data_IF_662324702808
#
_entry.id   IF_662324702808
#
_cell.length_a   1.000
_cell.length_b   1.000
_cell.length_c   1.000
_cell.angle_alpha   90.00
_cell.angle_beta   90.00
_cell.angle_gamma   90.00
#
_symmetry.space_group_name_H-M   'P 1'
#
loop_
_entity.id
_entity.type
_entity.pdbx_description
1 polymer ?
#
# COMPACT_ATOMS: atom_id res chain seq x y z
N UNK A 1 18.17 2.37 -62.54
CA UNK A 1 17.85 2.85 -63.65
C UNK A 1 16.51 2.95 -63.69
N UNK A 2 16.32 5.17 -64.14
CA UNK A 2 15.41 5.57 -65.18
C UNK A 2 14.04 5.27 -64.48
N UNK A 3 13.27 6.17 -64.12
CA UNK A 3 11.98 6.78 -64.50
C UNK A 3 12.51 7.53 -65.12
N UNK A 4 10.86 8.28 -66.06
CA UNK A 4 10.04 9.42 -65.24
C UNK A 4 8.94 9.50 -65.88
N UNK A 5 8.27 10.27 -65.25
CA UNK A 5 6.83 10.83 -66.02
C UNK A 5 5.52 10.90 -65.15
N UNK A 6 5.11 12.49 -64.85
CA UNK A 6 4.50 13.22 -63.84
C UNK A 6 4.30 14.46 -64.89
N UNK A 7 2.64 14.94 -64.86
CA UNK A 7 2.56 16.40 -64.33
C UNK A 7 1.45 16.70 -63.76
N UNK A 8 1.52 17.04 -62.04
CA UNK A 8 1.57 19.09 -62.04
C UNK A 8 0.36 19.45 -62.06
N UNK A 9 0.04 19.97 -60.94
CA UNK A 9 -0.32 20.71 -60.68
C UNK A 9 -0.75 21.37 -59.17
N UNK A 10 0.12 22.42 -58.21
CA UNK A 10 0.36 23.59 -58.21
C UNK A 10 -0.98 24.25 -57.13
N UNK A 11 -0.95 24.68 -55.98
CA UNK A 11 -0.09 25.63 -55.89
C UNK A 11 0.28 25.98 -54.21
N UNK A 12 1.52 26.74 -53.88
CA UNK A 12 1.88 26.69 -52.78
C UNK A 12 1.29 28.34 -52.29
N UNK A 13 0.94 28.54 -50.50
CA UNK A 13 1.29 29.74 -49.80
C UNK A 13 0.42 29.74 -48.63
N UNK A 14 0.87 30.27 -47.07
CA UNK A 14 1.76 30.70 -46.69
C UNK A 14 1.79 31.22 -44.93
N UNK A 15 2.67 31.41 -44.32
CA UNK A 15 2.91 31.17 -42.93
C UNK A 15 2.45 33.07 -42.81
N UNK A 16 1.04 32.87 -41.75
CA UNK A 16 1.57 34.15 -40.86
C UNK A 16 0.75 33.89 -39.67
N UNK A 17 0.49 34.08 -38.14
CA UNK A 17 0.55 34.21 -36.61
C UNK A 17 -0.70 34.06 -36.06
N UNK A 18 -1.46 33.46 -35.82
CA UNK A 18 -2.48 33.00 -34.80
C UNK A 18 -2.04 34.33 -33.31
N UNK A 19 -2.77 35.20 -33.47
CA UNK A 19 -3.20 36.00 -31.91
C UNK A 19 -3.00 35.56 -30.57
N UNK A 20 -2.02 36.06 -29.84
CA UNK A 20 -2.13 35.39 -27.98
C UNK A 20 -3.30 35.25 -27.46
N UNK A 21 -3.45 34.18 -27.04
CA UNK A 21 -4.68 34.78 -25.67
C UNK A 21 -4.19 34.79 -24.54
N UNK A 22 -4.22 36.19 -24.19
CA UNK A 22 -3.70 36.48 -22.48
C UNK A 22 -4.22 35.73 -21.87
N UNK A 23 -3.63 35.04 -20.93
CA UNK A 23 -3.97 34.19 -19.82
C UNK A 23 -4.35 35.56 -18.87
N UNK A 24 -5.53 35.51 -18.16
CA UNK A 24 -4.92 36.33 -16.88
C UNK A 24 -4.40 36.13 -16.13
N UNK A 25 -3.62 37.49 -15.32
CA UNK A 25 -2.45 37.11 -14.38
C UNK A 25 -3.06 37.33 -12.74
N UNK A 26 -3.56 36.10 -12.34
CA UNK A 26 -3.82 35.75 -11.05
C UNK A 26 -2.50 35.91 -10.69
N UNK A 27 -2.21 36.57 -9.64
CA UNK A 27 -1.42 36.90 -8.73
C UNK A 27 -0.98 35.34 -7.79
N UNK A 28 -0.31 34.70 -7.97
CA UNK A 28 0.33 33.62 -7.36
C UNK A 28 0.94 34.04 -5.71
N UNK A 29 0.14 34.58 -4.73
CA UNK A 29 0.84 34.50 -4.01
C UNK A 29 1.42 33.63 -2.88
N UNK A 30 2.77 33.38 -3.73
CA UNK A 30 3.80 32.48 -2.75
C UNK A 30 4.08 32.76 -1.45
N UNK A 31 3.00 32.28 -0.50
CA UNK A 31 3.80 31.93 0.50
C UNK A 31 5.03 31.87 0.89
N UNK A 32 5.76 32.66 0.81
CA UNK A 32 7.37 32.15 1.48
C UNK A 32 6.88 31.16 2.42
N UNK A 33 7.45 29.76 1.68
CA UNK A 33 7.81 28.77 3.05
C UNK A 33 8.27 29.22 3.51
N UNK A 34 8.65 29.57 4.83
CA UNK A 34 9.98 29.67 5.43
C UNK A 34 10.30 28.25 5.57
N UNK A 35 11.68 28.22 4.79
CA UNK A 35 11.84 26.88 4.91
C UNK A 35 12.87 27.06 6.18
N UNK A 36 12.09 26.16 7.58
CA UNK A 36 12.63 26.10 8.05
C UNK A 36 13.88 24.69 8.52
N UNK A 37 15.07 25.68 8.95
CA UNK A 37 15.92 25.70 8.65
C UNK A 37 16.66 24.06 9.57
N UNK A 38 15.84 23.43 9.20
CA UNK A 38 16.08 21.57 9.94
C UNK A 38 17.23 21.08 10.12
N UNK A 39 17.31 20.75 8.47
CA UNK A 39 19.17 20.36 8.52
C UNK A 39 19.70 21.52 7.42
N UNK A 40 21.04 21.58 7.69
CA UNK A 40 21.83 22.47 6.44
C UNK A 40 21.70 21.57 5.35
N UNK A 41 21.50 22.25 4.06
CA UNK A 41 21.36 21.50 2.57
C UNK A 41 22.67 21.01 2.48
N UNK A 42 23.51 21.05 3.31
CA UNK A 42 24.97 20.18 2.77
C UNK A 42 25.09 18.85 3.86
N UNK A 43 24.55 19.04 5.10
CA UNK A 43 24.45 18.02 6.03
C UNK A 43 23.44 16.91 5.14
N UNK A 44 21.73 17.47 4.67
CA UNK A 44 20.92 16.79 3.89
C UNK A 44 21.92 15.79 2.39
N UNK A 45 22.49 16.42 1.88
CA UNK A 45 23.78 15.91 0.77
C UNK A 45 24.43 15.34 0.99
N UNK A 46 25.04 15.17 2.46
CA UNK A 46 25.63 14.30 2.74
C UNK A 46 25.34 12.97 3.19
N UNK A 47 23.82 13.10 3.84
CA UNK A 47 23.12 11.92 3.68
C UNK A 47 22.40 11.16 2.52
N UNK A 48 22.54 11.52 1.60
CA UNK A 48 22.44 11.31 0.05
C UNK A 48 23.47 11.00 -0.53
N UNK A 49 24.76 11.07 -0.32
CA UNK A 49 25.68 10.90 -0.58
C UNK A 49 26.23 9.75 0.12
N UNK A 50 26.00 8.84 0.96
CA UNK A 50 26.32 8.34 1.31
C UNK A 50 26.66 6.89 0.73
N UNK A 51 27.78 6.95 0.07
CA UNK A 51 28.23 5.46 -0.83
C UNK A 51 28.64 4.65 0.01
N UNK A 52 28.60 4.42 1.34
CA UNK A 52 29.05 3.28 2.14
C UNK A 52 27.69 2.63 2.69
N UNK A 53 26.41 3.74 2.97
CA UNK A 53 25.35 2.74 3.17
C UNK A 53 25.40 3.00 4.85
N UNK A 54 25.98 3.28 5.86
CA UNK A 54 26.20 3.36 7.03
C UNK A 54 25.30 4.91 7.33
N UNK A 55 24.48 4.19 8.16
CA UNK A 55 23.20 5.23 8.87
C UNK A 55 24.37 6.46 9.79
N UNK A 56 24.62 6.85 9.72
CA UNK A 56 24.95 8.54 10.73
C UNK A 56 23.75 9.43 11.47
N UNK A 57 23.61 9.03 12.37
CA UNK A 57 23.04 10.12 13.39
C UNK A 57 23.06 11.43 12.77
N UNK A 58 22.04 12.18 12.80
CA UNK A 58 21.92 13.77 11.91
C UNK A 58 22.21 14.59 12.99
N UNK A 59 22.02 14.19 14.60
CA UNK A 59 22.05 15.04 15.72
C UNK A 59 23.32 15.10 16.13
N UNK A 60 24.31 14.22 15.36
CA UNK A 60 25.91 14.13 16.41
C UNK A 60 26.16 15.80 15.47
N UNK A 61 27.14 15.98 16.63
CA UNK A 61 28.25 17.09 16.24
C UNK A 61 27.37 18.81 16.39
N UNK A 62 25.70 18.46 16.13
CA UNK A 62 24.74 19.71 16.72
C UNK A 62 25.26 20.25 18.23
N UNK A 63 25.51 21.61 18.77
CA UNK A 63 25.79 22.17 19.73
C UNK A 63 24.25 22.14 20.40
N UNK A 64 24.39 21.51 21.59
CA UNK A 64 22.93 21.51 22.60
C UNK A 64 22.17 22.50 22.57
N UNK A 65 22.45 23.88 22.73
CA UNK A 65 22.01 25.52 22.86
C UNK A 65 21.36 25.70 21.13
N UNK A 66 22.01 25.14 19.82
CA UNK A 66 21.56 25.09 18.94
C UNK A 66 20.31 23.77 18.43
N UNK A 67 20.34 22.97 19.02
CA UNK A 67 19.59 21.78 18.94
C UNK A 67 18.15 22.19 20.02
N UNK A 68 18.16 22.61 20.85
CA UNK A 68 17.11 22.87 21.80
C UNK A 68 16.52 24.56 20.46
N UNK A 69 17.12 24.81 20.62
CA UNK A 69 16.55 26.01 19.46
C UNK A 69 15.60 25.56 17.89
N UNK A 70 16.76 24.78 17.61
CA UNK A 70 15.76 24.30 16.26
C UNK A 70 14.61 23.24 16.65
N UNK A 71 14.59 22.92 17.82
CA UNK A 71 13.54 22.14 18.37
C UNK A 71 12.22 22.90 18.84
N UNK A 72 12.48 24.23 19.59
CA UNK A 72 11.53 25.46 19.79
C UNK A 72 11.31 25.77 18.00
N UNK A 73 12.02 26.19 17.72
CA UNK A 73 11.54 26.53 15.89
C UNK A 73 10.36 25.67 15.50
N UNK A 74 10.83 24.26 15.70
CA UNK A 74 10.22 22.98 14.80
C UNK A 74 9.03 23.25 15.68
N UNK A 75 8.73 23.47 16.80
CA UNK A 75 7.64 22.96 17.81
C UNK A 75 6.76 24.44 17.35
N UNK A 76 7.25 25.63 17.20
CA UNK A 76 6.26 27.15 16.86
C UNK A 76 5.95 26.75 15.51
N UNK A 77 6.43 26.09 14.26
CA UNK A 77 6.14 26.22 13.27
C UNK A 77 5.14 24.94 12.90
N UNK A 78 5.18 23.96 13.82
CA UNK A 78 4.23 23.29 13.88
C UNK A 78 2.79 23.40 14.71
N UNK A 79 2.99 24.38 15.38
CA UNK A 79 1.90 24.44 16.80
C UNK A 79 1.69 23.31 17.82
N UNK A 80 3.26 22.98 17.91
CA UNK A 80 3.29 21.95 19.33
C UNK A 80 4.22 21.91 20.27
N UNK A 81 3.99 23.23 20.45
CA UNK A 81 3.86 24.15 21.69
C UNK A 81 3.74 23.82 23.01
N UNK A 82 2.92 23.15 22.94
CA UNK A 82 2.47 22.32 24.72
C UNK A 82 3.41 21.30 25.18
N UNK A 83 3.84 20.22 23.46
CA UNK A 83 4.71 19.21 23.95
C UNK A 83 6.53 19.76 24.20
N UNK A 84 7.08 20.76 23.48
CA UNK A 84 8.12 21.27 23.65
C UNK A 84 8.94 20.51 24.19
N UNK A 85 8.36 20.58 25.56
CA UNK A 85 9.81 20.52 26.93
C UNK A 85 9.89 18.66 26.54
N UNK A 86 8.82 17.92 26.38
CA UNK A 86 9.41 16.10 25.47
C UNK A 86 9.89 16.50 24.77
N UNK A 87 9.82 16.93 23.21
CA UNK A 87 10.41 17.08 22.09
C UNK A 87 12.19 17.56 23.05
N UNK A 88 12.46 18.42 23.58
CA UNK A 88 13.29 19.00 23.89
C UNK A 88 14.40 17.52 24.33
N UNK A 89 13.83 17.01 25.25
CA UNK A 89 14.29 15.68 25.99
C UNK A 89 14.53 14.62 24.76
N UNK A 90 13.59 14.31 23.87
CA UNK A 90 13.42 13.50 22.97
C UNK A 90 14.68 13.55 22.05
N UNK A 91 14.63 14.81 21.35
CA UNK A 91 16.10 15.65 20.88
C UNK A 91 17.26 14.98 21.48
N UNK A 92 17.71 15.59 22.60
CA UNK A 92 18.62 14.93 23.43
C UNK A 92 19.07 13.53 23.77
N UNK A 93 18.10 13.16 24.17
CA UNK A 93 18.45 11.36 23.87
C UNK A 93 18.58 10.71 22.41
N UNK A 94 17.97 11.59 21.34
CA UNK A 94 18.31 10.96 19.82
C UNK A 94 19.10 11.80 19.75
N UNK A 95 20.12 12.62 20.35
CA UNK A 95 21.68 12.46 19.43
C UNK A 95 22.44 12.04 20.82
N UNK A 96 22.11 11.73 22.14
CA UNK A 96 23.16 10.49 22.60
C UNK A 96 22.15 9.36 23.18
N UNK A 97 21.82 8.28 22.64
CA UNK A 97 21.00 7.08 23.27
C UNK A 97 21.83 6.48 24.12
N UNK A 98 23.01 6.28 23.91
CA UNK A 98 23.79 5.48 25.05
C UNK A 98 24.28 6.23 25.85
N UNK A 99 24.32 7.31 26.18
CA UNK A 99 24.15 8.47 27.23
C UNK A 99 23.75 9.21 28.16
N UNK A 100 22.40 8.71 28.36
CA UNK A 100 21.00 9.19 28.93
C UNK A 100 21.28 9.83 29.94
N UNK A 101 22.48 8.98 30.66
CA UNK A 101 22.64 9.44 32.02
C UNK A 101 23.57 10.58 32.32
N UNK A 102 24.16 11.35 30.98
CA UNK A 102 24.56 12.62 31.39
C UNK A 102 23.74 13.64 30.81
N UNK A 103 22.63 13.64 30.51
CA UNK A 103 21.52 14.45 30.26
C UNK A 103 20.68 15.29 31.38
N UNK A 104 21.34 16.85 31.23
CA UNK A 104 20.70 17.37 32.92
C UNK A 104 19.12 17.70 32.76
N UNK A 105 18.64 17.33 31.80
CA UNK A 105 17.20 17.74 31.30
C UNK A 105 16.42 16.79 31.04
N UNK A 106 16.70 15.39 32.20
CA UNK A 106 15.76 14.38 32.01
C UNK A 106 16.03 14.16 33.52
N UNK A 107 14.68 14.30 34.35
CA UNK A 107 13.97 13.42 35.33
C UNK A 107 14.43 12.24 36.02
N UNK A 108 14.02 11.65 37.05
CA UNK A 108 15.01 10.75 37.38
C UNK A 108 13.87 9.67 36.66
N UNK A 109 12.35 9.91 36.34
CA UNK A 109 11.43 9.00 36.23
C UNK A 109 11.35 8.70 34.76
N UNK A 110 11.96 9.98 33.91
CA UNK A 110 12.30 9.58 32.53
C UNK A 110 13.63 8.41 32.19
N UNK A 111 14.88 8.98 33.07
CA UNK A 111 15.64 7.48 33.11
C UNK A 111 15.50 6.32 33.28
N UNK A 112 14.17 6.08 34.46
CA UNK A 112 13.60 4.96 34.52
C UNK A 112 12.67 4.36 33.53
N UNK A 113 12.41 5.00 32.95
CA UNK A 113 11.30 4.41 32.12
C UNK A 113 12.11 4.26 30.68
N UNK A 114 13.48 4.99 30.55
CA UNK A 114 14.38 4.57 29.18
C UNK A 114 15.00 3.72 29.57
N UNK A 115 15.26 3.55 30.71
CA UNK A 115 16.28 2.30 31.12
C UNK A 115 15.43 1.02 30.97
N UNK A 116 14.23 0.86 31.57
CA UNK A 116 13.26 -0.12 31.47
C UNK A 116 13.01 -0.13 29.46
N UNK A 117 12.88 0.41 29.20
CA UNK A 117 12.57 0.69 26.97
C UNK A 117 13.91 -0.40 27.27
N UNK A 118 15.48 -0.20 27.30
CA UNK A 118 16.52 -1.28 26.94
C UNK A 118 16.03 -2.60 27.85
N UNK A 119 16.19 -2.73 28.97
CA UNK A 119 16.10 -3.79 29.92
C UNK A 119 14.97 -4.94 29.68
N UNK A 120 13.64 -4.42 28.94
CA UNK A 120 12.53 -4.81 28.71
C UNK A 120 12.28 -4.79 27.34
N UNK A 121 13.00 -4.67 26.48
CA UNK A 121 12.39 -4.74 24.63
C UNK A 121 11.27 -5.29 24.55
N UNK A 122 10.50 -6.29 25.06
CA UNK A 122 9.60 -6.94 24.87
C UNK A 122 8.24 -6.35 25.23
N UNK A 123 8.35 -5.38 26.08
CA UNK A 123 7.15 -4.73 26.85
C UNK A 123 6.57 -3.69 26.43
N UNK A 124 5.32 -4.55 25.52
CA UNK A 124 4.62 -3.56 24.60
C UNK A 124 2.93 -4.27 24.88
N UNK A 125 1.85 -3.31 24.77
CA UNK A 125 0.66 -3.75 24.87
C UNK A 125 0.20 -4.90 24.16
N UNK A 126 -0.22 -5.33 24.77
CA UNK A 126 -0.50 -7.30 24.39
C UNK A 126 -1.59 -7.27 23.34
N UNK A 127 -2.07 -5.77 22.91
CA UNK A 127 -2.89 -5.28 21.73
C UNK A 127 -2.34 -5.20 20.64
N UNK A 128 -1.06 -4.85 20.75
CA UNK A 128 0.15 -4.65 19.96
C UNK A 128 0.30 -6.59 18.73
N UNK A 129 0.42 -7.03 19.66
CA UNK A 129 1.17 -8.72 19.80
C UNK A 129 -0.12 -9.40 19.25
N UNK A 130 -1.33 -9.10 19.72
CA UNK A 130 -2.50 -9.62 18.93
C UNK A 130 -2.84 -9.12 17.81
N UNK A 131 -2.90 -7.70 17.27
CA UNK A 131 -2.71 -7.25 16.10
C UNK A 131 -1.62 -7.81 15.04
N UNK A 132 -0.42 -8.36 15.18
CA UNK A 132 0.75 -8.77 14.58
C UNK A 132 0.36 -9.76 14.20
N UNK A 133 -0.55 -10.98 15.07
CA UNK A 133 -0.58 -12.62 15.06
C UNK A 133 -1.98 -12.42 13.97
N UNK A 134 -2.82 -11.49 14.57
CA UNK A 134 -4.11 -11.42 13.37
C UNK A 134 -4.09 -11.00 12.03
N UNK A 135 -2.85 -10.37 12.21
CA UNK A 135 -2.25 -9.38 10.60
C UNK A 135 -1.74 -10.80 9.92
N UNK A 136 -1.05 -11.68 10.84
CA UNK A 136 0.11 -13.08 9.86
C UNK A 136 -0.94 -13.86 9.48
N UNK A 137 -1.81 -14.50 10.51
CA UNK A 137 -2.71 -15.13 10.25
C UNK A 137 -3.76 -14.78 8.59
N UNK A 138 -3.90 -13.35 8.28
CA UNK A 138 -4.61 -12.73 7.30
C UNK A 138 -3.88 -13.01 6.05
N UNK A 139 -2.46 -13.08 6.49
CA UNK A 139 -1.62 -12.95 5.15
C UNK A 139 -1.14 -14.36 4.60
N UNK A 140 -1.20 -15.18 5.99
CA UNK A 140 -1.03 -16.73 5.72
C UNK A 140 -2.49 -17.34 4.38
N UNK A 141 -3.40 -17.15 5.07
CA UNK A 141 -4.66 -17.20 4.39
C UNK A 141 -5.05 -17.10 2.63
N UNK A 142 -4.41 -15.45 3.08
CA UNK A 142 -4.18 -15.18 1.32
C UNK A 142 -3.32 -16.13 0.46
N UNK A 143 -2.42 -16.19 0.97
CA UNK A 143 -1.77 -17.42 0.80
C UNK A 143 -1.80 -18.64 0.29
N UNK A 144 -2.70 -19.09 0.98
CA UNK A 144 -3.60 -20.32 0.95
C UNK A 144 -4.44 -20.35 -0.05
N UNK A 145 -5.15 -19.43 0.11
CA UNK A 145 -5.78 -19.25 -1.15
C UNK A 145 -5.42 -19.05 -2.40
N UNK A 146 -4.60 -18.20 -2.63
CA UNK A 146 -3.72 -18.60 -4.01
C UNK A 146 -2.93 -19.65 -4.63
N UNK A 147 -2.48 -20.33 -3.56
CA UNK A 147 -1.73 -21.56 -3.85
C UNK A 147 -2.81 -22.88 -4.21
N UNK A 148 -4.05 -22.56 -3.22
CA UNK A 148 -4.71 -23.51 -3.20
C UNK A 148 -5.62 -23.43 -4.57
N UNK A 149 -5.92 -22.46 -4.82
CA UNK A 149 -6.69 -22.43 -6.32
C UNK A 149 -5.60 -22.63 -7.40
N UNK A 150 -4.43 -22.22 -7.71
CA UNK A 150 -2.97 -22.47 -8.44
C UNK A 150 -3.21 -24.42 -8.41
N UNK A 151 -3.02 -25.20 -7.37
CA UNK A 151 -3.06 -26.50 -6.77
C UNK A 151 -4.43 -27.24 -8.04
N UNK A 152 -5.35 -26.79 -7.59
CA UNK A 152 -6.74 -27.11 -8.07
C UNK A 152 -7.14 -26.79 -9.53
N UNK A 153 -6.11 -25.73 -10.30
CA UNK A 153 -5.98 -25.88 -11.64
C UNK A 153 -5.46 -26.71 -12.61
N UNK A 154 -4.79 -28.02 -11.93
CA UNK A 154 -4.38 -28.96 -12.44
C UNK A 154 -5.48 -30.23 -12.62
N UNK A 155 -6.69 -30.13 -11.65
CA UNK A 155 -7.16 -31.21 -12.18
C UNK A 155 -8.69 -30.98 -12.19
N UNK A 156 -9.19 -29.44 -11.66
CA UNK A 156 -10.31 -29.27 -11.62
C UNK A 156 -11.22 -29.21 -13.33
N UNK A 157 -10.58 -28.96 -14.26
CA UNK A 157 -11.03 -28.28 -15.40
C UNK A 157 -11.05 -30.06 -15.93
N UNK A 158 -10.32 -30.83 -15.51
CA UNK A 158 -10.81 -32.77 -16.11
C UNK A 158 -11.75 -33.40 -15.17
N UNK A 159 -11.78 -32.71 -13.83
CA UNK A 159 -13.26 -33.14 -13.04
C UNK A 159 -14.26 -32.39 -13.59
N UNK A 160 -14.52 -31.33 -13.86
CA UNK A 160 -15.49 -30.79 -14.47
C UNK A 160 -15.83 -30.79 -15.93
N UNK A 161 -14.83 -31.44 -16.73
CA UNK A 161 -15.20 -32.03 -18.23
C UNK A 161 -15.30 -31.09 -19.46
N UNK A 162 -14.30 -29.91 -18.61
CA UNK A 162 -13.89 -28.68 -19.54
C UNK A 162 -12.68 -28.36 -19.74
N UNK A 163 -11.72 -29.28 -20.06
CA UNK A 163 -9.90 -29.57 -20.07
C UNK A 163 -9.49 -29.30 -21.41
N UNK A 164 -8.84 -27.72 -21.15
CA UNK A 164 -8.29 -27.38 -22.30
C UNK A 164 -6.89 -28.47 -23.10
N UNK A 165 -6.72 -29.25 -22.71
CA UNK A 165 -5.59 -29.87 -22.53
C UNK A 165 -5.74 -31.10 -23.86
N UNK A 166 -5.49 -31.16 -24.81
CA UNK A 166 -5.74 -32.23 -25.75
C UNK A 166 -5.72 -33.85 -25.69
N UNK A 167 -5.30 -33.92 -24.64
CA UNK A 167 -5.38 -35.53 -23.89
C UNK A 167 -6.76 -35.98 -23.53
N UNK A 168 -7.70 -34.68 -23.19
CA UNK A 168 -8.97 -34.58 -22.57
C UNK A 168 -9.60 -33.86 -23.48
N UNK A 169 -9.68 -33.19 -24.27
CA UNK A 169 -10.62 -32.84 -25.13
C UNK A 169 -10.84 -33.15 -26.94
N UNK A 170 -12.17 -33.75 -27.54
CA UNK A 170 -12.41 -34.23 -28.44
C UNK A 170 -12.04 -33.53 -29.52
N UNK A 171 -11.46 -32.01 -29.75
CA UNK A 171 -11.37 -31.43 -31.22
C UNK A 171 -10.45 -29.75 -30.54
N UNK A 172 -9.39 -29.72 -31.29
CA UNK A 172 -9.01 -28.16 -31.40
C UNK A 172 -10.03 -27.60 -30.59
N UNK A 173 -11.17 -26.81 -31.84
CA UNK A 173 -12.02 -26.14 -31.60
C UNK A 173 -12.60 -26.05 -30.29
N UNK A 174 -12.64 -27.38 -29.67
CA UNK A 174 -13.21 -27.33 -28.34
C UNK A 174 -12.42 -27.15 -27.36
N UNK A 175 -11.40 -27.33 -27.29
CA UNK A 175 -9.95 -27.19 -26.45
C UNK A 175 -9.85 -25.84 -26.07
N UNK A 176 -9.81 -24.92 -27.45
CA UNK A 176 -9.82 -23.48 -27.50
C UNK A 176 -11.09 -23.09 -26.79
N UNK A 177 -11.94 -23.70 -26.81
CA UNK A 177 -13.60 -22.53 -26.30
C UNK A 177 -12.78 -23.25 -24.66
N UNK A 178 -12.43 -24.30 -24.23
CA UNK A 178 -12.30 -24.33 -23.14
C UNK A 178 -11.06 -23.89 -22.11
N UNK A 179 -10.30 -23.60 -22.75
CA UNK A 179 -9.35 -22.70 -22.58
C UNK A 179 -9.41 -21.28 -22.45
N UNK A 180 -10.64 -20.51 -22.92
CA UNK A 180 -11.82 -19.00 -22.55
C UNK A 180 -12.04 -19.71 -21.16
N UNK A 181 -13.25 -20.70 -21.18
CA UNK A 181 -13.84 -21.37 -19.99
C UNK A 181 -13.18 -21.50 -18.23
N UNK A 182 -12.16 -22.03 -18.74
CA UNK A 182 -10.99 -22.09 -17.42
C UNK A 182 -10.10 -20.74 -16.95
N UNK A 183 -9.37 -19.89 -18.21
CA UNK A 183 -9.16 -18.46 -18.06
C UNK A 183 -10.44 -17.96 -17.16
N UNK A 184 -11.84 -17.69 -17.57
CA UNK A 184 -12.93 -17.16 -17.20
C UNK A 184 -13.31 -17.74 -15.59
N UNK A 185 -13.33 -19.20 -15.11
CA UNK A 185 -13.17 -19.38 -13.46
C UNK A 185 -12.02 -19.04 -12.99
N UNK A 186 -10.90 -19.01 -13.23
CA UNK A 186 -9.70 -18.42 -12.81
C UNK A 186 -9.50 -16.95 -12.76
N UNK A 187 -10.24 -16.19 -13.63
CA UNK A 187 -10.24 -14.63 -13.18
C UNK A 187 -11.62 -14.27 -12.96
N UNK A 188 -12.78 -15.03 -12.17
CA UNK A 188 -14.12 -15.07 -12.28
C UNK A 188 -14.12 -14.18 -10.81
N UNK A 189 -12.96 -14.43 -9.69
CA UNK A 189 -12.78 -13.74 -8.59
C UNK A 189 -12.45 -12.41 -8.69
N UNK A 190 -11.55 -11.99 -9.40
CA UNK A 190 -10.96 -10.72 -9.73
C UNK A 190 -11.87 -9.92 -10.51
N UNK A 191 -12.80 -9.92 -11.63
CA UNK A 191 -13.77 -9.79 -12.08
C UNK A 191 -15.15 -9.56 -10.78
N UNK A 192 -15.45 -10.48 -10.02
CA UNK A 192 -16.08 -9.86 -9.35
C UNK A 192 -15.88 -9.04 -7.89
N UNK A 193 -14.24 -8.95 -7.43
CA UNK A 193 -13.54 -7.37 -6.86
C UNK A 193 -14.12 -5.73 -7.74
N UNK A 194 -13.47 -6.15 -9.03
CA UNK A 194 -13.60 -5.06 -9.66
C UNK A 194 -15.22 -4.40 -10.07
N UNK A 195 -16.31 -5.32 -9.72
CA UNK A 195 -17.68 -5.18 -10.18
C UNK A 195 -18.68 -4.59 -9.29
N UNK A 196 -18.47 -5.50 -8.29
CA UNK A 196 -19.34 -5.40 -6.96
C UNK A 196 -18.43 -4.95 -5.36
N UNK A 197 -16.95 -5.25 -5.33
CA UNK A 197 -16.48 -4.95 -4.12
C UNK A 197 -16.68 -3.01 -3.97
N UNK A 198 -16.61 -2.23 -4.81
CA UNK A 198 -16.33 -1.17 -4.39
C UNK A 198 -18.02 -0.34 -3.99
N UNK A 199 -18.87 -0.77 -4.72
CA UNK A 199 -20.10 -0.72 -4.49
C UNK A 199 -20.87 -1.17 -3.40
N UNK A 200 -20.39 -2.60 -3.12
CA UNK A 200 -21.34 -3.08 -1.91
C UNK A 200 -20.77 -2.78 -0.79
N UNK A 201 -19.55 -2.28 0.06
CA UNK A 201 -18.85 -1.81 0.86
C UNK A 201 -19.42 -0.69 1.89
N UNK A 202 -19.66 0.12 1.42
CA UNK A 202 -20.33 1.25 1.66
C UNK A 202 -22.19 1.14 2.50
N UNK A 203 -22.76 0.65 1.80
CA UNK A 203 -23.99 0.75 2.32
C UNK A 203 -24.06 -0.24 3.39
N UNK A 204 -23.58 -1.58 3.32
CA UNK A 204 -23.58 -2.56 4.22
C UNK A 204 -22.31 -2.53 5.54
N UNK A 205 -21.74 -1.72 5.64
CA UNK A 205 -20.85 -1.37 6.65
C UNK A 205 -21.70 -0.34 6.86
N UNK A 206 -22.71 0.21 6.53
CA UNK A 206 -23.75 1.33 6.72
C UNK A 206 -24.88 0.26 7.98
N UNK A 207 -25.53 -0.78 7.26
CA UNK A 207 -26.69 -1.39 7.84
C UNK A 207 -26.38 -2.30 8.98
N UNK A 208 -24.68 -2.94 9.05
CA UNK A 208 -23.79 -3.51 9.85
C UNK A 208 -23.52 -3.53 11.06
N UNK A 209 -22.54 -2.35 10.79
CA UNK A 209 -21.54 -1.69 11.17
C UNK A 209 -20.06 -2.46 11.13
N UNK A 210 -18.89 -2.01 11.67
CA UNK A 210 -18.19 -2.59 11.33
C UNK A 210 -17.73 -4.05 11.87
N UNK A 211 -18.55 -4.06 13.20
CA UNK A 211 -18.12 -5.18 13.92
C UNK A 211 -18.80 -6.42 13.24
N UNK A 212 -19.98 -5.98 12.86
CA UNK A 212 -21.55 -7.11 12.58
C UNK A 212 -20.47 -7.77 11.18
N UNK A 213 -20.12 -6.29 10.01
CA UNK A 213 -19.53 -7.02 9.09
C UNK A 213 -18.25 -7.80 8.86
N UNK A 214 -17.58 -7.90 10.01
CA UNK A 214 -16.63 -8.54 9.98
C UNK A 214 -16.81 -10.03 10.21
N UNK A 215 -17.69 -10.13 11.57
CA UNK A 215 -18.03 -11.37 11.46
C UNK A 215 -18.90 -12.19 10.68
N UNK A 216 -19.72 -11.50 9.94
CA UNK A 216 -20.46 -12.10 8.70
C UNK A 216 -19.30 -12.65 7.34
N UNK A 217 -18.41 -11.91 7.19
CA UNK A 217 -17.01 -11.82 6.42
C UNK A 217 -16.50 -13.07 6.60
N UNK A 218 -16.16 -13.23 8.30
CA UNK A 218 -15.77 -14.68 8.54
C UNK A 218 -16.22 -15.60 8.35
N UNK A 219 -17.53 -15.87 8.83
CA UNK A 219 -18.55 -16.91 8.26
C UNK A 219 -18.37 -17.36 6.69
N UNK A 220 -18.17 -16.52 5.92
CA UNK A 220 -18.46 -16.63 4.34
C UNK A 220 -17.46 -17.30 3.80
N UNK A 221 -15.94 -16.44 4.90
CA UNK A 221 -14.51 -17.15 4.88
C UNK A 221 -14.14 -18.86 5.12
N UNK A 222 -15.11 -19.29 6.02
CA UNK A 222 -15.07 -20.70 6.03
C UNK A 222 -16.36 -21.40 5.04
N UNK A 223 -17.22 -20.97 5.17
CA UNK A 223 -18.52 -21.70 4.57
C UNK A 223 -17.84 -21.91 2.73
N UNK A 224 -17.22 -20.75 2.08
CA UNK A 224 -16.92 -21.08 0.66
C UNK A 224 -15.67 -21.66 0.64
N UNK A 225 -14.53 -22.13 0.90
CA UNK A 225 -14.14 -23.13 0.38
C UNK A 225 -14.36 -24.48 0.59
N UNK A 226 -15.25 -24.51 1.61
CA UNK A 226 -16.19 -26.24 2.04
C UNK A 226 -16.85 -26.16 0.93
N UNK A 227 -17.89 -25.21 0.54
CA UNK A 227 -18.67 -25.16 -1.29
C UNK A 227 -18.19 -25.24 -2.45
N UNK A 228 -17.14 -24.66 -2.33
CA UNK A 228 -15.99 -25.17 -3.36
C UNK A 228 -16.02 -26.17 -3.48
N UNK A 229 -15.49 -27.39 -2.23
CA UNK A 229 -15.04 -28.99 -2.46
C UNK A 229 -16.44 -29.49 -2.49
N UNK A 230 -17.38 -28.76 -2.49
CA UNK A 230 -18.67 -29.82 -2.89
C UNK A 230 -19.38 -29.83 -4.25
N UNK A 231 -18.33 -28.60 -4.94
CA UNK A 231 -19.19 -28.72 -6.37
C UNK A 231 -18.88 -29.70 -7.52
N UNK A 232 -19.81 -29.67 -8.41
CA UNK A 232 -19.93 -30.90 -9.40
C UNK A 232 -20.00 -30.17 -11.16
N UNK A 233 -20.29 -28.85 -11.32
CA UNK A 233 -20.33 -28.26 -12.59
C UNK A 233 -19.40 -27.22 -11.95
N UNK A 234 -18.58 -26.66 -13.24
CA UNK A 234 -17.99 -25.65 -13.24
C UNK A 234 -18.66 -24.37 -13.30
N UNK A 235 -19.68 -24.01 -13.45
CA UNK A 235 -21.04 -22.25 -12.75
C UNK A 235 -21.08 -22.54 -11.44
N UNK A 236 -20.66 -23.71 -11.09
CA UNK A 236 -20.97 -23.95 -9.43
C UNK A 236 -20.08 -23.54 -8.27
N UNK A 237 -18.50 -24.07 -9.09
CA UNK A 237 -17.61 -23.34 -8.98
C UNK A 237 -17.48 -21.82 -8.69
N UNK A 238 -17.57 -21.20 -9.83
CA UNK A 238 -17.52 -19.75 -10.61
C UNK A 238 -18.72 -19.20 -9.23
N UNK A 239 -19.96 -19.46 -8.77
CA UNK A 239 -21.06 -19.33 -7.80
C UNK A 239 -20.51 -18.96 -6.56
N UNK A 240 -19.58 -20.23 -6.55
CA UNK A 240 -18.84 -20.59 -4.76
C UNK A 240 -17.70 -19.31 -4.50
N UNK A 241 -16.49 -19.29 -5.88
CA UNK A 241 -16.15 -18.41 -5.91
C UNK A 241 -16.27 -17.19 -6.14
N UNK A 242 -17.53 -16.56 -6.47
CA UNK A 242 -17.82 -15.24 -6.69
C UNK A 242 -18.80 -14.89 -5.51
N UNK A 243 -19.78 -15.57 -5.04
CA UNK A 243 -20.68 -15.13 -4.01
C UNK A 243 -19.43 -15.16 -2.70
N UNK A 244 -18.81 -15.75 -2.48
CA UNK A 244 -17.52 -15.24 -1.29
C UNK A 244 -16.67 -13.85 -1.45
N UNK A 245 -16.30 -13.46 -2.93
CA UNK A 245 -15.77 -12.45 -2.63
C UNK A 245 -16.33 -10.94 -2.27
N UNK A 246 -17.94 -11.38 -2.80
CA UNK A 246 -19.12 -9.98 -2.47
C UNK A 246 -18.65 -9.85 -0.55
N UNK A 247 -18.18 -10.83 -0.30
CA UNK A 247 -18.87 -10.55 1.34
C UNK A 247 -17.19 -10.60 2.02
N UNK A 248 -16.03 -11.31 1.98
CA UNK A 248 -14.78 -11.42 1.95
C UNK A 248 -14.08 -10.08 2.16
N UNK A 249 -14.53 -8.89 0.69
CA UNK A 249 -14.21 -7.96 1.12
C UNK A 249 -14.37 -6.23 1.67
N UNK A 250 -15.38 -6.97 2.29
CA UNK A 250 -16.01 -6.30 3.92
C UNK A 250 -15.16 -6.15 5.20
N UNK A 251 -14.04 -7.22 4.83
CA UNK A 251 -13.00 -7.23 6.11
C UNK A 251 -12.09 -6.38 5.42
N UNK A 252 -11.97 -5.58 4.82
CA UNK A 252 -10.98 -4.52 4.69
C UNK A 252 -11.40 -3.59 4.83
#
# INVERSE_FOLDING_TARGET
MAAPGAPTTGTTQSTEPVESINTLNVPHREKKSKQSTLVDKDKLAAIAQNTTGEIKNPLVGIPKDQLIRDVEDFAADFYLTDITPYLIKGALVAQKPRHIDTITELDDEDRRVLSEEITHKWKHPRILYLTIVLNSIAACVQGWDQTGSNGANLTFAIQMGISDNPKYCATAAICAKNSWLVGFVNSSPYIAICLFAAWTSDPVNHFLGRRGTIFIAAIFSVLAPIGSGLTQKWGQLVACRVGYLLLELWRR
#
